data_IF_934249303505
#
_entry.id   IF_934249303505
#
_cell.length_a   1.000
_cell.length_b   1.000
_cell.length_c   1.000
_cell.angle_alpha   90.00
_cell.angle_beta   90.00
_cell.angle_gamma   90.00
#
_symmetry.space_group_name_H-M   'P 1'
#
loop_
_entity.id
_entity.type
_entity.pdbx_description
1 polymer ?
#
# COMPACT_ATOMS: atom_id res chain seq x y z
N UNK A 1 4.55 -27.38 -4.33
CA UNK A 1 5.13 -26.40 -2.86
C UNK A 1 3.98 -26.27 -2.46
N UNK A 2 3.66 -26.46 -1.23
CA UNK A 2 2.76 -26.11 0.00
C UNK A 2 3.27 -24.37 0.27
N UNK A 3 2.34 -23.31 -0.41
CA UNK A 3 2.53 -22.40 0.03
C UNK A 3 2.11 -21.96 1.45
N UNK A 4 3.34 -22.11 2.48
CA UNK A 4 3.69 -21.44 3.99
C UNK A 4 3.73 -20.10 3.56
N UNK A 5 2.82 -19.52 3.98
CA UNK A 5 2.24 -18.23 4.77
C UNK A 5 3.35 -17.50 4.55
N UNK A 6 3.39 -15.67 4.94
CA UNK A 6 4.67 -14.98 5.01
C UNK A 6 4.80 -14.66 6.82
N UNK A 7 5.92 -15.22 6.72
CA UNK A 7 6.57 -14.48 8.25
C UNK A 7 7.54 -13.00 8.59
N UNK A 8 6.92 -12.12 9.02
CA UNK A 8 7.57 -11.12 9.40
C UNK A 8 9.14 -11.38 9.69
N UNK A 9 10.30 -10.93 9.05
CA UNK A 9 11.93 -10.99 9.24
C UNK A 9 11.99 -9.55 9.91
N UNK A 10 11.65 -9.11 11.07
CA UNK A 10 12.36 -7.70 11.32
C UNK A 10 12.81 -8.10 12.74
N UNK A 11 14.22 -7.47 12.59
CA UNK A 11 15.32 -8.24 13.73
C UNK A 11 16.21 -6.84 14.20
N UNK A 12 15.55 -5.43 13.41
CA UNK A 12 15.92 -4.17 13.88
C UNK A 12 15.20 -2.58 14.47
N UNK A 13 14.15 -3.33 14.43
CA UNK A 13 13.23 -2.15 15.08
C UNK A 13 12.69 -2.96 16.45
N UNK A 14 12.58 -1.70 17.12
CA UNK A 14 12.17 -2.14 18.75
C UNK A 14 11.24 -2.67 18.86
N UNK A 15 10.57 -3.96 20.11
CA UNK A 15 9.54 -4.43 20.35
C UNK A 15 8.16 -4.27 20.40
N UNK A 16 8.10 -2.81 20.72
CA UNK A 16 7.38 -1.93 21.09
C UNK A 16 6.53 -1.33 19.60
N UNK A 17 7.35 -1.55 18.67
CA UNK A 17 6.64 -1.20 17.16
C UNK A 17 6.51 -2.13 16.70
N UNK A 18 6.29 -3.62 16.99
CA UNK A 18 5.94 -4.62 16.50
C UNK A 18 4.54 -5.29 16.82
N UNK A 19 3.98 -5.75 16.05
CA UNK A 19 2.77 -6.73 16.03
C UNK A 19 3.01 -7.61 17.04
N UNK A 20 2.12 -8.11 18.15
CA UNK A 20 2.09 -9.23 19.05
C UNK A 20 1.51 -10.12 18.23
N UNK A 21 0.82 -10.19 17.00
CA UNK A 21 -0.17 -11.18 16.62
C UNK A 21 -0.35 -10.62 14.99
N UNK A 22 -0.96 -11.50 13.90
CA UNK A 22 -1.05 -11.27 12.69
C UNK A 22 -0.37 -12.52 12.05
N UNK A 23 -0.48 -12.48 10.74
CA UNK A 23 -0.15 -13.31 9.82
C UNK A 23 1.47 -14.31 10.36
N UNK A 24 1.42 -14.89 10.15
CA UNK A 24 2.92 -15.73 10.66
C UNK A 24 3.44 -15.94 12.26
N UNK A 25 2.23 -15.25 13.04
CA UNK A 25 2.60 -14.97 14.58
C UNK A 25 3.15 -13.94 14.89
N UNK A 26 2.56 -12.72 14.15
CA UNK A 26 3.14 -11.19 13.96
C UNK A 26 4.50 -10.86 13.98
N UNK A 27 4.73 -9.79 14.25
CA UNK A 27 6.02 -9.19 14.50
C UNK A 27 6.36 -8.43 13.24
N UNK A 28 5.12 -7.60 12.78
CA UNK A 28 5.14 -7.07 11.82
C UNK A 28 5.68 -5.45 12.14
N UNK A 29 5.77 -4.50 11.16
CA UNK A 29 5.86 -3.21 11.75
C UNK A 29 4.15 -2.51 11.79
N UNK A 30 4.15 -2.11 13.43
CA UNK A 30 2.60 -1.26 13.21
C UNK A 30 3.22 0.09 13.01
N UNK A 31 2.23 0.92 11.89
CA UNK A 31 1.73 2.25 11.55
C UNK A 31 0.39 2.30 11.52
N UNK A 32 0.68 3.63 11.77
CA UNK A 32 -0.83 4.56 11.95
C UNK A 32 -1.17 5.11 10.79
N UNK A 33 -2.15 5.76 10.17
CA UNK A 33 -3.29 6.01 9.00
C UNK A 33 -2.12 7.02 8.30
N UNK A 34 -1.15 7.54 8.62
CA UNK A 34 -0.33 8.25 7.56
C UNK A 34 0.92 7.56 7.05
N UNK A 35 0.68 6.10 7.48
CA UNK A 35 2.13 5.13 7.50
C UNK A 35 2.99 5.17 8.32
N UNK A 36 3.25 6.09 9.60
CA UNK A 36 4.38 6.75 9.82
C UNK A 36 4.43 5.08 10.64
N UNK A 37 5.62 4.86 11.56
CA UNK A 37 5.80 3.53 12.62
C UNK A 37 4.84 4.25 14.27
N UNK A 38 4.12 3.38 14.74
CA UNK A 38 3.53 3.50 15.42
C UNK A 38 4.01 1.97 16.99
N UNK A 39 3.94 2.52 18.13
CA UNK A 39 3.77 1.53 19.31
C UNK A 39 2.44 0.86 19.22
N UNK A 40 2.91 -0.53 19.93
CA UNK A 40 1.83 -0.96 20.34
C UNK A 40 0.19 -0.33 20.67
N UNK A 41 0.54 1.19 21.26
CA UNK A 41 -0.19 1.72 22.12
C UNK A 41 -1.35 2.50 21.26
N UNK A 42 -0.53 2.47 19.99
CA UNK A 42 -1.04 3.13 18.94
C UNK A 42 -0.33 4.77 19.08
N UNK A 43 0.53 5.21 19.36
CA UNK A 43 1.70 6.02 20.02
C UNK A 43 2.55 6.30 18.75
N UNK A 44 2.74 7.65 18.13
CA UNK A 44 3.52 7.61 17.11
C UNK A 44 5.04 7.40 17.47
N UNK A 45 5.70 6.49 16.51
CA UNK A 45 7.09 6.44 16.91
C UNK A 45 8.01 6.76 16.09
N UNK A 46 9.21 7.55 17.05
CA UNK A 46 10.09 8.53 16.31
C UNK A 46 9.48 10.13 15.48
N UNK A 47 8.57 10.20 16.19
CA UNK A 47 8.00 11.60 15.51
C UNK A 47 8.72 12.76 15.99
N UNK A 48 8.69 13.69 15.37
CA UNK A 48 9.54 15.05 15.87
C UNK A 48 8.53 15.64 17.45
N UNK A 49 9.13 17.25 17.29
CA UNK A 49 8.55 17.87 17.96
C UNK A 49 7.33 18.41 18.18
N UNK A 50 6.87 18.88 16.70
CA UNK A 50 5.50 19.27 16.42
C UNK A 50 4.99 17.74 15.95
N UNK A 51 4.85 16.21 16.62
CA UNK A 51 4.12 15.65 16.05
C UNK A 51 4.01 14.88 15.05
N UNK A 52 5.27 15.40 13.66
CA UNK A 52 5.06 14.29 12.85
C UNK A 52 6.41 13.77 12.40
N UNK A 53 5.20 12.08 11.97
CA UNK A 53 6.27 11.36 11.92
C UNK A 53 7.22 10.94 10.90
N UNK A 54 8.68 10.46 11.81
CA UNK A 54 9.87 10.57 10.79
C UNK A 54 10.11 9.16 9.76
N UNK A 55 9.56 8.14 10.12
CA UNK A 55 9.95 6.86 10.14
C UNK A 55 8.58 5.95 9.31
N UNK A 56 8.69 5.87 8.47
CA UNK A 56 7.83 4.84 7.90
C UNK A 56 8.04 3.33 7.18
N UNK A 57 6.96 2.70 7.43
CA UNK A 57 6.97 1.70 6.78
C UNK A 57 6.34 1.36 5.50
N UNK A 58 6.54 0.59 4.57
CA UNK A 58 5.87 0.57 3.05
C UNK A 58 5.94 -0.73 2.85
N UNK A 59 4.97 -1.68 1.77
CA UNK A 59 4.79 -2.65 1.79
C UNK A 59 4.68 -3.89 2.62
N UNK A 60 5.25 -4.91 2.00
CA UNK A 60 5.43 -6.35 3.14
C UNK A 60 5.62 -6.16 4.56
N UNK A 61 6.38 -5.45 4.68
CA UNK A 61 6.97 -5.01 5.84
C UNK A 61 6.21 -4.88 7.53
N UNK A 62 5.24 -3.99 7.35
CA UNK A 62 3.99 -3.29 8.13
C UNK A 62 2.68 -4.32 8.13
N UNK A 63 1.83 -3.92 9.23
CA UNK A 63 1.24 -5.08 9.63
C UNK A 63 0.28 -5.46 8.67
N UNK A 64 -0.03 -4.48 7.57
CA UNK A 64 -1.00 -4.31 6.73
C UNK A 64 -2.31 -3.26 6.86
N UNK A 65 -3.01 -3.46 7.92
CA UNK A 65 -4.15 -2.46 8.35
C UNK A 65 -4.09 -2.30 10.13
N UNK A 66 -4.61 -1.74 10.31
CA UNK A 66 -4.53 -1.02 11.92
C UNK A 66 -6.30 -1.34 12.73
N UNK A 67 -6.00 -1.75 13.09
CA UNK A 67 -6.85 -3.04 14.09
C UNK A 67 -7.59 -2.01 14.58
N UNK A 68 -8.89 -1.95 14.88
CA UNK A 68 -10.17 -1.71 15.80
C UNK A 68 -10.26 -3.19 16.63
N UNK A 69 -9.59 -2.84 17.92
CA UNK A 69 -10.29 -3.93 18.92
C UNK A 69 -11.61 -4.02 18.83
N UNK A 70 -12.30 -5.49 18.70
CA UNK A 70 -13.60 -5.81 18.64
C UNK A 70 -14.75 -5.18 17.07
N UNK A 71 -13.82 -4.46 16.51
CA UNK A 71 -14.30 -3.98 15.16
C UNK A 71 -14.14 -4.70 13.94
N UNK A 72 -15.58 -5.21 13.27
CA UNK A 72 -15.24 -5.71 12.11
C UNK A 72 -13.78 -5.21 10.85
N UNK A 73 -13.55 -5.90 9.83
CA UNK A 73 -11.99 -5.38 9.43
C UNK A 73 -12.38 -4.44 8.29
N UNK A 74 -13.81 -4.30 7.97
CA UNK A 74 -14.49 -2.92 7.37
C UNK A 74 -14.38 -1.45 8.09
N UNK A 75 -14.70 -1.73 9.23
CA UNK A 75 -14.50 -0.83 10.28
C UNK A 75 -13.29 -0.02 10.67
N UNK A 76 -12.16 -0.93 10.25
CA UNK A 76 -10.57 -0.27 10.58
C UNK A 76 -10.29 0.92 10.08
N UNK A 77 -9.36 1.67 10.60
CA UNK A 77 -8.99 2.87 10.52
C UNK A 77 -8.17 2.73 8.89
N UNK A 78 -7.62 1.48 8.85
CA UNK A 78 -7.21 0.93 7.85
C UNK A 78 -7.58 -0.51 7.51
N UNK A 79 -8.07 -0.49 6.86
CA UNK A 79 -8.47 -2.12 6.51
C UNK A 79 -7.25 -3.21 6.27
N UNK A 80 -7.26 -4.36 6.26
CA UNK A 80 -6.36 -5.36 6.01
C UNK A 80 -5.96 -5.33 4.60
N UNK A 81 -4.90 -4.43 4.05
CA UNK A 81 -4.22 -3.88 2.65
C UNK A 81 -3.58 -5.47 2.00
N UNK A 82 -4.09 -6.03 0.78
CA UNK A 82 -3.30 -6.93 0.01
C UNK A 82 -1.78 -6.77 0.12
N UNK A 83 -0.83 -7.42 0.04
CA UNK A 83 0.08 -7.36 0.39
C UNK A 83 1.13 -7.53 -1.26
N UNK A 84 0.53 -6.92 -2.67
CA UNK A 84 0.67 -6.86 -3.48
C UNK A 84 1.75 -5.42 -4.09
N UNK A 85 2.28 -5.64 -5.35
CA UNK A 85 3.54 -4.42 -5.71
C UNK A 85 2.64 -3.40 -5.66
N UNK A 86 1.18 -3.06 -6.30
CA UNK A 86 0.54 -1.88 -6.25
C UNK A 86 0.00 -1.18 -5.01
N UNK A 87 -0.31 -1.64 -3.94
CA UNK A 87 -0.86 -1.77 -3.20
C UNK A 87 0.73 -0.91 -1.95
N UNK A 88 2.12 -1.44 -2.72
CA UNK A 88 3.19 -1.50 -1.81
C UNK A 88 3.52 0.18 -2.71
N UNK A 89 3.25 0.87 -3.67
CA UNK A 89 3.55 1.73 -4.30
C UNK A 89 2.95 2.58 -3.86
N UNK A 90 1.28 2.30 -3.61
CA UNK A 90 0.68 3.23 -3.21
C UNK A 90 0.83 3.79 -1.69
N UNK A 91 1.42 3.15 -0.94
CA UNK A 91 2.13 3.12 0.33
C UNK A 91 3.22 4.07 0.04
N UNK A 92 3.75 3.70 -0.96
CA UNK A 92 5.30 4.05 -1.24
C UNK A 92 5.47 5.47 -1.40
N UNK A 93 4.06 5.92 -2.43
CA UNK A 93 3.87 7.38 -2.74
C UNK A 93 3.62 8.25 -2.04
N UNK A 94 2.64 7.83 -0.91
CA UNK A 94 1.62 8.59 0.45
C UNK A 94 2.75 8.72 1.48
N UNK A 95 3.76 7.74 1.58
CA UNK A 95 4.31 8.10 2.62
C UNK A 95 6.04 9.05 1.98
N UNK A 96 5.95 9.42 0.59
CA UNK A 96 7.08 9.95 -0.11
C UNK A 96 6.54 11.66 -0.16
N UNK A 97 4.93 12.20 -0.28
CA UNK A 97 4.43 12.71 -0.28
C UNK A 97 4.29 13.63 0.81
N UNK A 98 3.79 12.52 2.23
CA UNK A 98 3.94 13.07 3.51
C UNK A 98 5.36 13.41 3.61
N UNK A 99 6.46 12.70 3.47
CA UNK A 99 7.92 13.66 4.13
C UNK A 99 7.80 14.76 2.74
N UNK A 100 6.94 15.27 1.85
CA UNK A 100 7.47 16.49 1.40
C UNK A 100 6.62 17.11 2.02
N UNK A 101 5.44 17.06 2.35
CA UNK A 101 4.55 17.71 3.25
C UNK A 101 5.19 18.67 3.83
N UNK A 102 5.68 17.70 5.12
CA UNK A 102 6.61 17.55 6.47
C UNK A 102 7.41 18.23 6.07
N UNK A 103 8.34 18.46 5.53
CA UNK A 103 9.32 19.75 5.34
C UNK A 103 9.13 20.73 5.13
N UNK A 104 7.93 20.73 3.89
CA UNK A 104 7.37 21.98 3.56
C UNK A 104 6.89 22.57 5.19
N UNK A 105 6.14 22.16 5.64
CA UNK A 105 5.25 22.62 6.79
C UNK A 105 6.63 23.01 8.04
N UNK A 106 7.40 21.98 8.43
CA UNK A 106 8.55 22.13 9.38
C UNK A 106 9.66 23.22 9.44
N UNK A 107 9.82 22.74 8.31
CA UNK A 107 11.58 23.65 7.60
C UNK A 107 10.89 24.73 6.86
N UNK A 108 9.77 24.87 5.98
CA UNK A 108 9.56 26.50 5.20
C UNK A 108 8.82 26.72 6.12
N UNK A 109 7.98 26.69 6.87
CA UNK A 109 6.46 27.18 7.86
C UNK A 109 5.92 27.29 6.87
N UNK A 110 5.90 26.70 5.54
CA UNK A 110 4.49 27.14 4.22
C UNK A 110 3.67 26.13 5.25
N UNK A 111 2.46 26.65 5.43
CA UNK A 111 1.19 25.88 5.80
C UNK A 111 -0.22 25.61 4.51
N UNK A 112 -0.05 26.19 3.39
CA UNK A 112 -0.79 25.90 2.36
C UNK A 112 -0.16 25.47 1.32
N UNK A 113 -0.77 24.71 -0.22
CA UNK A 113 0.07 24.27 -1.09
C UNK A 113 -0.33 25.65 -2.03
N UNK A 114 0.45 25.76 -3.26
CA UNK A 114 -0.26 27.01 -4.66
C UNK A 114 -1.37 26.97 -4.61
N UNK A 115 -2.29 26.47 -4.16
CA UNK A 115 -3.98 26.60 -4.50
C UNK A 115 -4.12 27.09 -3.35
N UNK A 116 -3.77 27.19 -2.26
CA UNK A 116 -4.60 27.93 -0.81
C UNK A 116 -5.26 26.81 0.07
N UNK A 117 -5.27 25.23 -0.34
CA UNK A 117 -5.23 24.30 0.67
C UNK A 117 -4.58 24.28 1.71
N UNK A 118 -4.79 23.87 2.81
CA UNK A 118 -4.21 23.26 3.96
C UNK A 118 -3.48 22.08 4.00
N UNK A 119 -1.76 22.15 4.12
CA UNK A 119 -1.00 21.45 3.89
C UNK A 119 -1.16 20.11 5.24
N UNK A 120 -1.81 18.96 4.86
CA UNK A 120 -1.92 18.02 6.04
C UNK A 120 -1.44 16.74 5.54
N UNK A 121 -1.08 15.82 6.02
CA UNK A 121 -0.51 14.67 5.36
C UNK A 121 -1.33 13.79 5.00
N UNK A 122 -0.88 12.82 4.18
CA UNK A 122 -2.42 12.35 3.39
C UNK A 122 -2.32 10.68 4.32
N UNK A 123 -3.50 10.78 4.97
CA UNK A 123 -3.90 9.12 5.24
C UNK A 123 -3.81 8.14 4.35
N UNK A 124 -3.66 6.85 4.40
CA UNK A 124 -3.74 5.48 3.89
C UNK A 124 -5.30 5.64 3.20
N UNK A 125 -5.61 4.73 2.30
CA UNK A 125 -6.56 4.60 1.78
C UNK A 125 -7.00 2.91 1.13
N UNK A 126 -8.17 2.67 0.56
CA UNK A 126 -8.00 1.51 -0.24
C UNK A 126 -7.44 1.33 -1.46
N UNK A 127 -6.43 0.79 -1.74
CA UNK A 127 -6.28 1.19 -3.49
C UNK A 127 -6.87 0.76 -4.47
N UNK A 128 -7.45 1.50 -5.34
CA UNK A 128 -8.52 1.00 -6.31
C UNK A 128 -7.90 -0.42 -6.60
N UNK A 129 -6.12 -0.80 -6.82
CA UNK A 129 -5.85 -1.66 -7.83
C UNK A 129 -5.68 -3.15 -6.84
N UNK A 130 -6.15 -2.81 -5.54
CA UNK A 130 -5.77 -3.70 -4.22
C UNK A 130 -6.14 -4.97 -4.64
N UNK A 131 -8.01 -5.10 -5.09
CA UNK A 131 -7.91 -6.50 -5.33
C UNK A 131 -7.69 -6.93 -6.76
N UNK A 132 -6.49 -6.62 -7.08
CA UNK A 132 -6.41 -7.12 -8.76
C UNK A 132 -4.92 -7.99 -8.49
N UNK A 133 -5.29 -8.85 -8.98
CA UNK A 133 -4.02 -10.28 -8.67
C UNK A 133 -3.71 -11.09 -10.50
N UNK A 134 -3.37 -11.02 -10.80
CA UNK A 134 -2.43 -12.04 -12.11
C UNK A 134 -1.71 -13.08 -11.47
N UNK A 135 -2.08 -14.63 -11.42
CA UNK A 135 -1.78 -15.61 -10.74
C UNK A 135 -0.80 -16.05 -11.78
N UNK A 136 0.29 -16.72 -12.38
CA UNK A 136 0.79 -17.64 -13.39
C UNK A 136 0.59 -19.70 -12.91
N UNK A 137 0.03 -19.90 -13.40
CA UNK A 137 -0.16 -20.97 -13.45
C UNK A 137 0.90 -22.11 -14.21
N UNK A 138 1.47 -21.85 -14.65
CA UNK A 138 2.34 -22.21 -15.69
C UNK A 138 3.05 -21.43 -16.83
N UNK A 139 3.99 -22.04 -17.78
CA UNK A 139 4.57 -20.91 -19.07
C UNK A 139 3.32 -20.43 -20.07
N UNK A 140 2.25 -21.27 -20.26
CA UNK A 140 1.02 -20.83 -21.39
C UNK A 140 -0.24 -20.41 -20.30
N UNK A 141 -0.34 -20.81 -19.28
CA UNK A 141 -1.51 -20.40 -18.09
C UNK A 141 -1.55 -19.76 -17.07
N UNK A 142 -2.28 -18.62 -16.86
CA UNK A 142 -2.31 -17.77 -15.65
C UNK A 142 -3.98 -17.40 -15.37
N UNK A 143 -4.26 -17.08 -14.49
CA UNK A 143 -5.60 -17.04 -14.32
C UNK A 143 -5.56 -15.00 -12.82
N UNK A 144 -6.84 -14.54 -13.91
CA UNK A 144 -7.17 -12.72 -13.52
C UNK A 144 -7.95 -12.98 -12.19
N UNK A 145 -7.52 -12.33 -11.09
CA UNK A 145 -8.64 -12.48 -10.02
C UNK A 145 -9.10 -10.56 -10.06
N UNK A 146 -10.21 -10.11 -9.81
CA UNK A 146 -10.69 -8.96 -9.76
C UNK A 146 -11.28 -8.68 -8.63
N UNK A 147 -11.36 -7.72 -8.18
CA UNK A 147 -12.40 -7.14 -6.73
C UNK A 147 -12.38 -7.92 -5.60
N UNK A 148 -10.71 -8.49 -5.31
CA UNK A 148 -10.69 -8.79 -4.06
C UNK A 148 -10.48 -7.97 -2.84
N UNK A 149 -11.25 -8.54 -2.00
CA UNK A 149 -11.21 -7.16 -0.80
C UNK A 149 -11.04 -7.61 0.78
N UNK A 150 -11.13 -6.91 1.71
CA UNK A 150 -10.85 -7.82 3.28
C UNK A 150 -12.30 -8.43 3.52
N UNK A 151 -13.36 -8.68 2.69
CA UNK A 151 -14.18 -9.48 3.42
C UNK A 151 -14.49 -10.75 2.49
N UNK A 152 -14.53 -11.83 3.47
CA UNK A 152 -14.14 -13.63 3.11
C UNK A 152 -14.87 -14.01 1.73
N UNK A 153 -14.43 -14.64 0.47
CA UNK A 153 -15.09 -14.74 -0.63
C UNK A 153 -15.36 -13.57 -1.51
N UNK A 154 -14.97 -12.71 -1.45
CA UNK A 154 -14.89 -11.16 -1.93
C UNK A 154 -13.77 -11.50 -3.53
N UNK A 155 -14.27 -11.10 -4.71
CA UNK A 155 -13.21 -11.20 -5.84
C UNK A 155 -13.58 -12.42 -6.68
N UNK A 156 -13.79 -11.78 -7.91
CA UNK A 156 -13.92 -12.71 -8.94
C UNK A 156 -12.66 -13.41 -10.01
N UNK A 157 -12.55 -14.49 -10.08
CA UNK A 157 -11.90 -15.09 -11.62
C UNK A 157 -11.83 -14.44 -12.88
N UNK A 158 -12.02 -13.56 -13.37
CA UNK A 158 -12.64 -12.87 -14.30
C UNK A 158 -12.09 -13.96 -15.72
N UNK A 159 -10.53 -14.01 -16.07
CA UNK A 159 -10.10 -14.66 -17.34
C UNK A 159 -9.16 -16.14 -16.74
N UNK A 160 -9.30 -16.91 -17.22
CA UNK A 160 -8.21 -18.05 -17.19
C UNK A 160 -7.63 -18.66 -18.15
N UNK A 161 -6.58 -18.74 -18.56
CA UNK A 161 -5.66 -19.11 -20.03
C UNK A 161 -4.69 -18.17 -20.35
N UNK A 162 -4.11 -18.81 -21.48
CA UNK A 162 -3.30 -17.64 -22.41
C UNK A 162 -3.81 -16.51 -22.29
N UNK A 163 -4.83 -15.91 -22.28
CA UNK A 163 -4.98 -14.51 -22.60
C UNK A 163 -4.52 -13.74 -21.16
N UNK A 164 -4.89 -14.45 -20.26
CA UNK A 164 -4.36 -13.71 -18.89
C UNK A 164 -2.45 -13.93 -18.86
N UNK A 165 -1.76 -15.23 -19.11
CA UNK A 165 -0.21 -15.34 -19.37
C UNK A 165 0.34 -14.25 -20.60
N UNK A 166 -0.30 -13.82 -21.39
CA UNK A 166 0.17 -12.50 -21.97
C UNK A 166 -0.40 -11.91 -21.81
N UNK A 167 -1.10 -11.10 -21.08
CA UNK A 167 -1.49 -9.80 -20.31
C UNK A 167 -0.22 -9.58 -18.94
N UNK A 168 0.13 -10.99 -18.18
CA UNK A 168 0.95 -11.10 -17.39
C UNK A 168 2.11 -10.80 -17.63
N UNK A 169 2.92 -11.07 -19.19
CA UNK A 169 4.33 -11.22 -19.98
C UNK A 169 4.42 -9.32 -19.81
N UNK A 170 3.04 -8.74 -20.52
CA UNK A 170 3.12 -7.46 -20.68
C UNK A 170 2.67 -6.43 -19.32
N UNK A 171 2.59 -6.46 -18.40
CA UNK A 171 2.52 -5.99 -17.04
C UNK A 171 4.08 -6.56 -16.24
N UNK A 172 4.77 -7.78 -16.70
CA UNK A 172 6.44 -7.21 -16.11
C UNK A 172 7.22 -6.97 -17.31
N UNK A 173 7.18 -6.87 -18.65
CA UNK A 173 8.13 -6.44 -19.51
C UNK A 173 8.03 -4.92 -19.27
N UNK A 174 6.76 -4.47 -19.08
CA UNK A 174 6.57 -2.49 -18.88
C UNK A 174 7.07 -1.97 -17.77
N UNK A 175 7.05 -2.85 -16.31
CA UNK A 175 7.09 -3.07 -14.93
C UNK A 175 8.87 -2.86 -15.21
N UNK A 176 9.68 -4.20 -15.86
CA UNK A 176 11.00 -3.76 -15.96
C UNK A 176 11.27 -2.59 -16.48
N UNK A 177 10.68 -2.29 -17.61
CA UNK A 177 10.80 -1.04 -18.42
C UNK A 177 10.66 0.39 -17.72
N UNK A 178 9.92 0.22 -16.80
CA UNK A 178 9.44 1.47 -15.48
C UNK A 178 10.83 1.50 -14.84
N UNK A 179 11.15 0.47 -14.08
CA UNK A 179 12.24 0.45 -13.11
C UNK A 179 14.06 0.30 -13.44
N UNK A 180 13.56 0.48 -14.76
CA UNK A 180 15.09 1.13 -15.72
C UNK A 180 14.89 2.27 -16.21
N UNK A 181 14.01 3.07 -15.67
CA UNK A 181 13.49 4.49 -16.52
C UNK A 181 13.43 4.71 -18.16
N UNK A 182 12.62 3.42 -18.48
CA UNK A 182 11.81 3.55 -20.54
C UNK A 182 10.82 4.04 -20.27
N UNK A 183 11.25 4.94 -21.23
CA UNK A 183 9.75 5.86 -21.55
C UNK A 183 8.24 4.99 -21.55
N UNK A 184 8.29 3.88 -22.38
CA UNK A 184 7.18 3.03 -22.29
C UNK A 184 6.55 2.61 -21.08
N UNK A 185 7.29 2.18 -20.03
CA UNK A 185 6.73 1.60 -18.87
C UNK A 185 6.91 3.05 -17.81
N UNK A 186 7.40 3.37 -18.31
CA UNK A 186 6.57 5.01 -17.28
C UNK A 186 5.37 5.30 -17.20
N UNK A 187 5.01 5.70 -19.40
CA UNK A 187 3.93 6.22 -19.50
C UNK A 187 2.75 5.12 -19.25
N UNK A 188 2.67 3.88 -19.34
CA UNK A 188 2.26 3.23 -19.12
C UNK A 188 1.67 3.06 -17.43
N UNK A 189 2.74 2.84 -16.66
CA UNK A 189 2.15 2.29 -14.91
C UNK A 189 1.92 3.97 -14.66
N UNK A 190 2.21 5.53 -15.43
CA UNK A 190 1.61 6.93 -14.86
C UNK A 190 0.32 6.45 -14.83
N UNK A 191 -0.39 5.85 -16.45
CA UNK A 191 -1.88 5.81 -16.29
C UNK A 191 -2.36 4.92 -15.57
N UNK A 192 -1.87 3.68 -14.93
CA UNK A 192 -2.24 3.00 -14.01
C UNK A 192 -2.37 3.55 -12.72
N UNK A 193 -1.88 4.28 -12.42
CA UNK A 193 -1.21 5.34 -10.94
C UNK A 193 -2.25 6.71 -11.19
N UNK A 194 -2.54 7.04 -12.38
CA UNK A 194 -2.77 8.32 -12.78
C UNK A 194 -4.40 8.11 -13.71
N UNK A 195 -4.76 7.12 -13.63
CA UNK A 195 -6.37 6.89 -14.94
C UNK A 195 -6.56 6.36 -14.59
N UNK A 196 -8.43 5.70 -14.98
CA UNK A 196 -9.35 6.85 -14.23
C UNK A 196 -9.94 6.23 -13.04
N UNK A 197 -10.42 6.98 -12.49
CA UNK A 197 -11.42 6.91 -11.26
C UNK A 197 -11.42 5.58 -10.09
N UNK A 198 -11.13 6.11 -8.81
CA UNK A 198 -11.21 5.03 -7.69
C UNK A 198 -13.13 4.20 -7.52
N UNK A 199 -13.25 3.55 -8.68
CA UNK A 199 -14.23 3.17 -8.53
C UNK A 199 -15.08 1.98 -8.08
N UNK A 200 -13.33 1.71 -7.25
CA UNK A 200 -13.77 0.59 -6.21
C UNK A 200 -12.53 1.12 -5.11
N UNK A 201 -11.58 1.96 -5.03
CA UNK A 201 -11.01 2.03 -4.13
C UNK A 201 -11.40 3.66 -3.18
N UNK A 202 -10.60 3.84 -2.18
CA UNK A 202 -11.07 5.06 -0.93
C UNK A 202 -10.69 6.59 -1.07
N UNK A 203 -9.66 6.25 -2.74
CA UNK A 203 -8.92 7.09 -2.28
C UNK A 203 -9.17 8.70 -3.47
N UNK A 204 -8.50 10.02 -3.55
CA UNK A 204 -8.76 10.81 -4.38
C UNK A 204 -9.40 10.48 -5.71
N UNK A 205 -10.53 10.87 -6.13
CA UNK A 205 -10.96 10.81 -7.49
C UNK A 205 -9.99 11.19 -8.38
N UNK A 206 -8.90 11.70 -8.40
CA UNK A 206 -7.59 12.38 -9.06
C UNK A 206 -6.01 12.54 -8.45
N UNK A 207 -5.45 11.09 -8.67
CA UNK A 207 -4.10 11.38 -8.16
C UNK A 207 -3.72 11.97 -6.54
N UNK A 208 -2.97 11.96 -6.32
CA UNK A 208 -1.79 13.04 -5.12
C UNK A 208 -1.40 13.77 -5.62
#
# INVERSE_FOLDING_TARGET
YVCIGVKASNYFMPPETLSKGGPGGGKWINIDATLSVATNDGESWGADDDGYGRIYAVGDCNAGGIANPGAAPGDWPVPPIPKISYPGEEEALIACKNIVKIDKLVYKNETTDLFGQELKPHSMHWPWGAGMFATSLGPNDACFVLGANWEKGSGYTVVWGAPCAVQKEIIEASKVDECKNGMVGRIIWHFVHHTPVHLFGGGPRWGY
#
